data_IF_636772120051
#
_entry.id   IF_636772120051
#
_cell.length_a   1.000
_cell.length_b   1.000
_cell.length_c   1.000
_cell.angle_alpha   90.00
_cell.angle_beta   90.00
_cell.angle_gamma   90.00
#
_symmetry.space_group_name_H-M   'P 1'
#
loop_
_entity.id
_entity.type
_entity.pdbx_description
1 polymer ?
#
# COMPACT_ATOMS: atom_id res chain seq x y z
N UNK A 1 18.33 -5.25 -2.52
CA UNK A 1 16.86 -4.71 -2.73
C UNK A 1 16.08 -6.22 -3.24
N UNK A 2 14.94 -6.87 -2.80
CA UNK A 2 13.90 -7.60 -3.15
C UNK A 2 13.06 -7.23 -4.45
N UNK A 3 12.49 -6.21 -4.27
CA UNK A 3 11.55 -5.31 -5.00
C UNK A 3 11.91 -4.07 -5.72
N UNK A 4 12.02 -3.88 -6.58
CA UNK A 4 12.24 -2.26 -7.47
C UNK A 4 10.57 -2.02 -8.04
N UNK A 5 9.89 -0.94 -7.40
CA UNK A 5 8.54 -0.33 -8.06
C UNK A 5 8.60 0.58 -8.90
N UNK A 6 8.10 0.77 -10.17
CA UNK A 6 8.04 2.10 -10.98
C UNK A 6 6.87 3.35 -10.68
N UNK A 7 7.48 4.32 -10.93
CA UNK A 7 6.60 5.84 -11.18
C UNK A 7 5.29 5.69 -12.18
N UNK A 8 4.30 5.89 -11.65
CA UNK A 8 3.31 5.54 -12.74
C UNK A 8 2.26 7.05 -12.38
N UNK A 9 2.40 7.03 -13.50
CA UNK A 9 1.21 8.48 -14.48
C UNK A 9 -0.40 8.04 -14.56
N UNK A 10 -1.09 8.99 -14.36
CA UNK A 10 -2.34 9.11 -15.09
C UNK A 10 -2.57 9.62 -16.33
N UNK A 11 -3.07 9.72 -17.22
CA UNK A 11 -3.25 10.24 -18.66
C UNK A 11 -2.83 11.42 -18.75
N UNK A 12 -3.45 12.04 -17.72
CA UNK A 12 -3.35 13.84 -17.51
C UNK A 12 -1.88 14.31 -17.04
N UNK A 13 -0.53 13.25 -16.93
CA UNK A 13 0.38 14.17 -16.22
C UNK A 13 0.64 13.65 -14.70
N UNK A 14 -0.43 13.60 -14.28
CA UNK A 14 -0.77 13.20 -12.47
C UNK A 14 0.03 12.24 -12.11
N UNK A 15 0.32 12.17 -10.55
CA UNK A 15 1.36 11.25 -9.97
C UNK A 15 0.03 10.29 -9.32
N UNK A 16 -0.06 8.90 -10.42
CA UNK A 16 -0.68 7.53 -9.62
C UNK A 16 -0.03 6.86 -8.62
N UNK A 17 0.96 6.77 -8.77
CA UNK A 17 1.73 6.25 -7.47
C UNK A 17 3.59 6.42 -7.39
N UNK A 18 3.81 7.23 -6.63
CA UNK A 18 5.34 7.30 -5.92
C UNK A 18 5.37 5.98 -4.84
N UNK A 19 4.89 5.22 -4.52
CA UNK A 19 5.38 4.43 -3.19
C UNK A 19 3.99 4.16 -2.28
N UNK A 20 4.17 3.57 -1.64
CA UNK A 20 3.18 3.30 -1.09
C UNK A 20 3.42 3.26 0.67
N UNK A 21 2.06 3.89 1.43
CA UNK A 21 2.42 4.23 3.22
C UNK A 21 1.45 3.06 3.82
N UNK A 22 1.73 2.30 4.64
CA UNK A 22 0.85 1.68 5.01
C UNK A 22 0.24 2.81 6.50
N UNK A 23 -1.10 2.96 6.64
CA UNK A 23 -2.47 3.85 7.32
C UNK A 23 -2.65 4.77 6.17
N UNK A 24 -2.19 5.34 5.34
CA UNK A 24 -3.02 6.02 4.53
C UNK A 24 -3.95 5.75 3.80
N UNK A 25 -5.45 6.20 4.33
CA UNK A 25 -6.65 5.91 3.74
C UNK A 25 -7.09 4.98 4.88
N UNK A 26 -6.24 4.47 5.85
CA UNK A 26 -7.01 3.67 7.07
C UNK A 26 -5.58 2.58 7.30
N UNK A 27 -5.66 1.80 5.66
CA UNK A 27 -4.80 0.42 5.65
C UNK A 27 -3.44 0.60 5.01
N UNK A 28 -3.50 1.78 3.77
CA UNK A 28 -2.40 1.54 2.86
C UNK A 28 -2.65 2.63 1.98
N UNK A 29 -1.97 3.13 0.95
CA UNK A 29 -2.45 4.10 0.26
C UNK A 29 -1.38 4.93 -0.41
N UNK A 30 -1.13 5.05 -2.27
CA UNK A 30 -0.24 5.72 -2.77
C UNK A 30 0.15 6.91 -2.39
N UNK A 31 1.50 7.50 -2.61
CA UNK A 31 2.04 8.46 -2.35
C UNK A 31 1.75 9.62 -3.21
N UNK A 32 1.89 10.83 -3.12
CA UNK A 32 1.40 12.21 -3.99
C UNK A 32 0.77 11.78 -4.97
N UNK A 33 -0.80 11.08 -5.16
CA UNK A 33 -1.68 11.22 -6.12
C UNK A 33 -2.20 12.29 -6.24
N UNK A 34 -2.39 12.51 -7.58
CA UNK A 34 -2.76 13.95 -8.22
C UNK A 34 -1.82 14.83 -8.51
N UNK A 35 -0.85 14.68 -7.73
CA UNK A 35 0.19 15.33 -7.73
C UNK A 35 0.91 15.33 -9.46
N UNK A 36 0.66 17.24 -10.06
CA UNK A 36 1.24 16.59 -11.42
C UNK A 36 3.33 16.41 -11.60
N UNK A 37 3.13 15.49 -12.56
CA UNK A 37 4.75 15.35 -12.41
C UNK A 37 6.23 16.46 -13.00
N UNK A 38 5.36 17.32 -13.00
CA UNK A 38 6.86 18.60 -12.84
C UNK A 38 6.69 19.24 -11.74
N UNK A 39 5.27 18.99 -10.94
CA UNK A 39 5.54 19.70 -9.23
C UNK A 39 6.43 19.04 -8.49
N UNK A 40 7.22 20.11 -7.33
CA UNK A 40 7.81 19.43 -6.20
C UNK A 40 6.99 18.86 -5.40
N UNK A 41 7.41 17.31 -5.12
CA UNK A 41 6.60 17.11 -3.85
C UNK A 41 7.62 17.34 -2.32
N UNK A 42 7.04 17.10 -1.81
CA UNK A 42 7.69 16.76 -0.08
C UNK A 42 9.03 16.15 -0.53
N UNK A 43 10.28 17.54 -0.06
CA UNK A 43 11.42 17.55 -0.10
C UNK A 43 11.75 16.73 -1.36
N UNK A 44 11.03 16.80 -2.51
CA UNK A 44 11.37 15.81 -3.63
C UNK A 44 11.30 14.70 -4.09
N UNK A 45 10.73 13.79 -2.81
CA UNK A 45 10.47 12.08 -3.14
C UNK A 45 9.79 11.44 -4.01
N UNK A 46 9.10 12.38 -4.57
CA UNK A 46 8.42 11.33 -6.27
C UNK A 46 9.58 11.17 -7.10
N UNK A 47 11.00 12.27 -6.83
CA UNK A 47 11.64 12.40 -7.94
C UNK A 47 12.91 11.49 -7.54
N UNK A 48 13.11 10.78 -6.09
CA UNK A 48 14.45 10.32 -5.59
C UNK A 48 14.01 8.83 -5.44
N UNK A 49 14.68 8.14 -5.50
CA UNK A 49 14.67 6.73 -5.32
C UNK A 49 15.10 6.54 -3.79
N UNK A 50 14.31 5.74 -3.42
CA UNK A 50 13.74 5.18 -1.73
C UNK A 50 13.26 4.06 -1.13
N UNK A 51 13.55 3.86 -0.31
CA UNK A 51 12.69 2.70 0.30
C UNK A 51 11.79 3.23 0.91
N UNK A 52 10.31 2.19 0.88
CA UNK A 52 9.35 2.19 1.12
C UNK A 52 8.72 0.99 1.66
N UNK A 53 7.89 0.79 2.39
CA UNK A 53 7.25 -0.15 2.91
C UNK A 53 6.40 -1.12 2.00
N UNK A 54 5.57 -0.61 0.92
CA UNK A 54 5.13 -1.42 -0.57
C UNK A 54 5.44 -0.50 -1.78
N UNK A 55 5.30 -0.98 -3.36
CA UNK A 55 4.96 -0.42 -4.08
C UNK A 55 3.55 -1.16 -4.75
N UNK A 56 2.82 -0.80 -5.93
CA UNK A 56 1.61 -1.70 -6.44
C UNK A 56 2.60 -2.58 -7.50
N UNK A 57 1.92 -3.74 -7.47
CA UNK A 57 1.62 -4.62 -8.83
C UNK A 57 1.66 -4.08 -9.94
N UNK A 58 1.22 -3.21 -9.97
CA UNK A 58 1.09 -2.64 -11.54
C UNK A 58 2.29 -2.34 -12.51
N UNK A 59 3.29 -1.93 -12.04
CA UNK A 59 4.92 -1.95 -12.06
C UNK A 59 6.03 -2.43 -11.25
N UNK A 60 5.84 -3.76 -11.04
CA UNK A 60 6.76 -3.47 -10.20
C UNK A 60 8.10 -5.01 -10.50
N UNK A 61 9.37 -4.89 -10.00
CA UNK A 61 10.60 -6.04 -10.69
C UNK A 61 10.86 -6.50 -9.37
N UNK A 62 10.85 -7.66 -9.02
CA UNK A 62 11.30 -8.84 -8.60
C UNK A 62 12.08 -9.69 -9.02
N UNK A 63 12.88 -10.59 -8.12
CA UNK A 63 14.10 -11.87 -8.63
C UNK A 63 13.14 -13.31 -8.41
N UNK A 64 12.57 -13.82 -9.35
CA UNK A 64 12.32 -14.87 -9.44
C UNK A 64 12.35 -15.88 -8.27
N UNK A 65 13.73 -16.24 -7.98
CA UNK A 65 14.18 -16.85 -6.22
C UNK A 65 13.81 -16.54 -5.00
N UNK A 66 13.71 -14.37 -5.52
CA UNK A 66 12.88 -13.98 -4.24
C UNK A 66 11.24 -13.83 -4.03
N UNK A 67 10.84 -14.04 -5.59
CA UNK A 67 9.23 -14.49 -5.73
C UNK A 67 8.95 -16.06 -4.87
N UNK A 68 9.93 -17.50 -5.24
CA UNK A 68 9.63 -18.06 -5.37
C UNK A 68 9.39 -18.83 -3.55
N UNK A 69 10.93 -17.89 -2.95
CA UNK A 69 10.76 -17.88 -1.31
C UNK A 69 10.16 -17.60 -0.65
N UNK A 70 9.03 -16.72 -1.01
CA UNK A 70 7.70 -15.96 0.27
C UNK A 70 6.53 -16.73 -0.51
N UNK A 71 6.69 -17.67 -1.27
CA UNK A 71 5.59 -18.17 -1.70
C UNK A 71 5.00 -17.31 -2.63
N UNK A 72 5.26 -16.30 -3.57
CA UNK A 72 4.71 -15.94 -4.28
C UNK A 72 3.51 -14.53 -4.23
N UNK A 73 2.24 -14.21 -4.43
CA UNK A 73 1.33 -12.96 -4.10
C UNK A 73 -0.08 -14.54 -3.58
N UNK A 74 -0.64 -14.01 -2.36
CA UNK A 74 -1.60 -14.42 -1.93
C UNK A 74 -2.80 -14.68 -2.49
N UNK A 75 -3.11 -15.79 -2.86
CA UNK A 75 -4.42 -16.85 -3.15
C UNK A 75 -5.49 -16.03 -2.06
N UNK A 76 -5.61 -15.30 -0.83
CA UNK A 76 -6.94 -15.30 -0.35
C UNK A 76 -6.92 -12.87 -0.07
N UNK A 77 -6.20 -12.76 -0.93
CA UNK A 77 -6.47 -11.28 -1.17
C UNK A 77 -6.20 -11.11 -3.01
N UNK A 78 -7.06 -11.49 -3.21
CA UNK A 78 -7.57 -11.48 -4.84
C UNK A 78 -7.17 -10.37 -5.80
N UNK A 79 -7.28 -9.26 -5.31
CA UNK A 79 -7.71 -7.71 -5.62
C UNK A 79 -6.71 -6.92 -5.19
N UNK A 80 -7.41 -6.43 -3.09
CA UNK A 80 -6.81 -5.30 -2.68
C UNK A 80 -5.67 -6.03 -2.03
N UNK A 81 -4.93 -5.77 -1.57
CA UNK A 81 -3.65 -5.48 -1.12
C UNK A 81 -2.70 -6.59 -1.23
N UNK A 82 -3.17 -7.89 -2.67
CA UNK A 82 -2.28 -8.62 -2.95
C UNK A 82 -0.62 -7.91 -2.72
N UNK A 83 -0.90 -7.02 -3.45
CA UNK A 83 1.15 -6.64 -3.82
C UNK A 83 1.80 -5.61 -2.83
N UNK A 84 0.70 -5.61 -1.69
CA UNK A 84 1.38 -5.09 -0.35
C UNK A 84 1.26 -6.24 0.52
N UNK A 85 1.10 -6.74 0.80
CA UNK A 85 1.09 -8.25 1.04
C UNK A 85 2.48 -8.85 0.66
N UNK A 86 2.90 -9.13 -0.44
CA UNK A 86 3.99 -9.27 -1.26
C UNK A 86 5.37 -8.91 -0.71
N UNK A 87 4.71 -7.57 -0.81
CA UNK A 87 5.94 -6.28 -0.29
C UNK A 87 6.42 -6.63 1.09
N UNK A 88 5.50 -6.98 2.21
CA UNK A 88 5.20 -7.29 3.50
C UNK A 88 6.44 -8.47 3.66
N UNK A 89 6.31 -9.69 2.98
CA UNK A 89 6.57 -10.55 2.81
C UNK A 89 8.33 -10.72 2.17
N UNK A 90 8.27 -9.77 1.42
CA UNK A 90 9.76 -9.72 0.82
C UNK A 90 10.39 -8.93 2.06
N UNK A 91 9.86 -8.15 2.95
CA UNK A 91 10.74 -7.41 3.72
C UNK A 91 10.89 -8.32 4.86
N UNK A 92 9.75 -8.96 5.30
CA UNK A 92 10.40 -10.53 6.21
C UNK A 92 11.44 -10.94 6.23
N UNK A 93 12.08 -11.16 4.62
CA UNK A 93 13.02 -11.80 4.06
C UNK A 93 14.17 -10.59 4.41
N UNK A 94 14.08 -9.44 5.52
CA UNK A 94 15.29 -8.60 5.41
C UNK A 94 15.66 -7.63 4.11
N UNK A 95 14.56 -7.98 2.97
CA UNK A 95 15.06 -6.85 1.83
C UNK A 95 14.66 -5.83 1.73
N UNK A 96 14.96 -5.07 0.67
CA UNK A 96 14.36 -3.87 0.71
C UNK A 96 13.50 -3.84 -0.62
N UNK A 97 12.38 -2.67 -0.11
CA UNK A 97 11.64 -2.11 -1.36
C UNK A 97 11.87 -0.80 -1.72
N UNK A 98 11.79 -0.63 -2.49
CA UNK A 98 12.13 0.47 -3.29
C UNK A 98 11.62 1.06 -4.41
N UNK A 99 11.13 2.23 -4.39
CA UNK A 99 11.35 3.17 -5.37
C UNK A 99 11.70 3.78 -6.16
N UNK A 100 11.51 3.37 -7.74
CA UNK A 100 12.50 4.07 -9.00
C UNK A 100 11.82 4.77 -9.50
N UNK A 101 11.90 6.02 -9.43
CA UNK A 101 10.98 6.98 -10.03
C UNK A 101 12.16 7.06 -11.83
N UNK A 102 12.87 6.97 -11.59
CA UNK A 102 13.62 7.02 -13.18
C UNK A 102 12.93 5.70 -14.12
N UNK A 103 12.27 4.84 -13.46
CA UNK A 103 11.24 3.98 -14.38
C UNK A 103 9.89 4.54 -14.40
N UNK A 104 9.51 5.41 -15.46
CA UNK A 104 8.27 6.09 -15.26
C UNK A 104 6.91 5.51 -16.22
N UNK A 105 5.86 5.35 -15.86
CA UNK A 105 5.08 5.03 -17.56
C UNK A 105 3.56 5.63 -16.85
N UNK A 106 2.87 5.57 -17.81
CA UNK A 106 1.68 5.69 -17.81
C UNK A 106 0.70 4.08 -17.63
N UNK A 107 -0.22 4.21 -16.41
CA UNK A 107 -1.42 3.31 -16.37
C UNK A 107 -2.59 3.48 -16.39
N UNK A 108 -3.40 3.28 -16.53
CA UNK A 108 -4.60 3.39 -17.07
C UNK A 108 -5.69 2.37 -16.40
N UNK A 109 -5.87 2.74 -15.31
CA UNK A 109 -6.68 2.32 -14.35
C UNK A 109 -8.05 1.99 -14.44
N UNK A 110 -8.57 0.98 -14.41
CA UNK A 110 -9.96 0.41 -14.29
C UNK A 110 -10.27 0.47 -15.49
N UNK A 111 -9.64 0.43 -16.67
CA UNK A 111 -10.17 0.34 -17.95
C UNK A 111 -10.83 -1.21 -17.80
N UNK A 112 -9.89 -2.33 -17.57
CA UNK A 112 -10.21 -3.82 -17.34
C UNK A 112 -11.56 -4.11 -16.34
N UNK A 113 -11.44 -3.49 -15.25
CA UNK A 113 -12.15 -4.14 -13.97
C UNK A 113 -13.00 -3.32 -13.76
N UNK A 114 -13.41 -2.15 -14.19
CA UNK A 114 -14.29 -0.84 -13.51
C UNK A 114 -14.24 -0.39 -12.67
N UNK A 115 -15.24 -0.09 -11.76
CA UNK A 115 -15.18 0.88 -10.25
C UNK A 115 -15.41 -0.50 -9.21
N UNK A 116 -14.78 -0.28 -8.40
CA UNK A 116 -15.56 -1.25 -6.92
C UNK A 116 -16.62 -0.85 -6.35
N UNK A 117 -17.70 -0.37 -6.58
CA UNK A 117 -18.62 0.17 -6.55
C UNK A 117 -19.49 -0.96 -6.36
N UNK A 118 -19.85 -2.12 -6.85
CA UNK A 118 -21.00 -3.03 -6.42
C UNK A 118 -20.74 -3.61 -5.03
N UNK A 119 -22.29 -3.95 -4.31
CA UNK A 119 -21.96 -5.08 -3.26
C UNK A 119 -21.42 -5.73 -3.11
N UNK A 120 -21.44 -6.54 -3.96
CA UNK A 120 -20.36 -7.87 -3.91
C UNK A 120 -19.04 -7.31 -3.44
N UNK A 121 -18.07 -6.76 -4.99
CA UNK A 121 -16.83 -5.45 -4.21
C UNK A 121 -16.41 -5.38 -3.51
N UNK A 122 -17.35 -4.40 -2.58
CA UNK A 122 -17.38 -3.98 -1.59
C UNK A 122 -17.43 -4.39 0.02
N UNK A 123 -18.28 -5.84 -0.63
CA UNK A 123 -18.08 -7.14 0.64
C UNK A 123 -16.57 -7.54 0.51
N UNK A 124 -16.21 -8.22 -0.44
CA UNK A 124 -15.00 -8.62 -0.77
C UNK A 124 -13.57 -7.75 -0.45
N UNK A 125 -13.68 -6.83 -0.91
CA UNK A 125 -12.67 -5.51 -0.54
C UNK A 125 -12.80 -5.17 1.19
N UNK A 126 -13.74 -5.30 1.78
CA UNK A 126 -13.82 -5.54 3.55
C UNK A 126 -13.42 -6.39 3.73
N UNK A 127 -13.50 -8.00 3.32
CA UNK A 127 -13.34 -8.89 3.47
C UNK A 127 -11.24 -9.19 3.42
N UNK A 128 -10.92 -8.63 2.25
CA UNK A 128 -9.59 -8.62 2.10
C UNK A 128 -8.80 -7.56 3.26
N UNK A 129 -9.30 -6.30 3.50
CA UNK A 129 -9.06 -5.45 4.43
C UNK A 129 -8.87 -6.22 6.09
N UNK A 130 -9.96 -7.24 6.52
CA UNK A 130 -9.58 -7.66 7.61
C UNK A 130 -8.94 -8.39 7.54
N UNK A 131 -8.11 -9.65 6.11
CA UNK A 131 -7.44 -10.78 6.49
C UNK A 131 -6.35 -10.37 6.57
N UNK A 132 -5.80 -8.55 5.51
CA UNK A 132 -4.75 -7.87 5.77
C UNK A 132 -4.38 -7.75 7.45
N UNK A 133 -4.92 -6.78 8.05
CA UNK A 133 -5.12 -6.63 8.99
C UNK A 133 -4.31 -7.77 10.19
N UNK A 134 -5.42 -8.90 10.02
CA UNK A 134 -4.97 -9.84 10.92
C UNK A 134 -3.55 -10.23 10.61
N UNK A 135 -3.44 -10.21 9.23
CA UNK A 135 -1.93 -10.97 8.62
C UNK A 135 -0.58 -9.84 9.14
N UNK A 136 -0.93 -8.85 9.46
CA UNK A 136 -0.04 -7.91 9.67
C UNK A 136 0.19 -6.96 10.71
N UNK A 137 -0.06 -7.50 12.04
CA UNK A 137 -0.74 -6.56 12.28
C UNK A 137 0.42 -5.82 13.76
N UNK A 138 1.60 -5.97 13.47
CA UNK A 138 2.37 -4.80 14.01
C UNK A 138 2.97 -3.84 13.19
N UNK A 139 2.62 -3.81 12.16
CA UNK A 139 2.70 -2.99 11.08
C UNK A 139 1.34 -1.66 11.24
N UNK A 140 0.44 -2.41 11.22
CA UNK A 140 -0.78 -1.43 11.37
C UNK A 140 -0.56 -0.83 12.52
N UNK A 141 -0.33 -1.63 13.55
CA UNK A 141 -0.50 -0.81 15.27
C UNK A 141 0.57 0.05 15.82
N UNK A 142 2.06 -0.66 15.16
CA UNK A 142 2.86 0.46 15.16
C UNK A 142 3.16 1.88 13.66
N UNK A 143 2.87 1.58 12.82
CA UNK A 143 2.53 2.86 11.77
C UNK A 143 3.78 2.27 10.77
N UNK A 144 4.01 2.56 9.76
CA UNK A 144 5.07 2.46 8.62
C UNK A 144 6.43 3.20 9.13
N UNK A 145 7.37 2.15 9.10
CA UNK A 145 8.53 2.51 9.83
C UNK A 145 9.15 3.85 8.65
N UNK A 146 8.89 4.02 7.47
CA UNK A 146 9.46 4.74 6.43
C UNK A 146 8.80 6.18 6.57
N UNK A 147 7.69 6.21 7.26
CA UNK A 147 6.83 7.29 7.34
C UNK A 147 7.01 8.28 8.81
N UNK A 148 6.82 9.44 8.96
CA UNK A 148 7.61 10.29 9.83
C UNK A 148 5.75 9.86 10.84
N UNK A 149 5.97 10.09 12.08
CA UNK A 149 4.87 9.83 13.06
C UNK A 149 4.32 11.05 13.06
N UNK A 150 4.76 12.27 12.82
CA UNK A 150 4.28 13.80 12.53
C UNK A 150 3.64 14.39 11.21
N UNK A 151 3.31 13.44 10.11
CA UNK A 151 3.01 13.81 9.09
C UNK A 151 1.64 12.97 9.09
N UNK A 152 0.10 13.87 8.32
CA UNK A 152 -0.49 13.12 8.16
C UNK A 152 -1.29 11.84 7.69
N UNK A 153 -2.17 11.02 7.81
CA UNK A 153 -2.55 9.72 7.24
C UNK A 153 -3.21 9.93 6.53
N UNK A 154 -4.20 11.01 6.66
CA UNK A 154 -5.53 11.72 6.12
C UNK A 154 -5.02 12.06 4.44
N UNK A 155 -3.90 12.33 4.23
CA UNK A 155 -3.67 13.07 2.82
C UNK A 155 -2.16 12.53 2.51
N UNK A 156 -2.37 12.07 1.19
CA UNK A 156 -0.96 11.38 0.25
C UNK A 156 0.19 12.50 0.23
N UNK A 157 0.04 13.61 0.36
CA UNK A 157 0.96 14.45 0.22
C UNK A 157 1.79 14.65 1.35
N UNK A 158 2.19 14.14 2.46
CA UNK A 158 3.41 14.46 3.09
C UNK A 158 3.07 15.97 4.37
N UNK A 159 1.74 16.39 4.41
CA UNK A 159 1.22 17.36 5.34
C UNK A 159 1.18 16.92 6.35
N UNK A 160 1.44 17.86 7.69
CA UNK A 160 1.70 18.15 8.73
C UNK A 160 0.49 17.41 9.24
N UNK A 161 0.72 16.61 10.41
CA UNK A 161 -0.68 15.99 11.32
C UNK A 161 -1.08 17.42 11.39
N UNK A 162 -2.69 17.76 12.03
CA UNK A 162 -3.49 18.59 12.54
C UNK A 162 -3.70 17.51 14.41
N UNK A 163 -2.82 17.84 14.70
CA UNK A 163 -2.76 17.03 16.45
C UNK A 163 -4.26 17.29 17.35
N UNK A 164 -5.14 18.37 16.51
CA UNK A 164 -6.30 18.68 17.51
C UNK A 164 -7.11 17.64 16.99
N UNK A 165 -7.33 17.32 15.63
CA UNK A 165 -7.74 16.32 14.84
C UNK A 165 -7.63 14.99 14.62
N UNK A 166 -6.14 14.67 15.00
CA UNK A 166 -5.67 13.43 14.43
C UNK A 166 -4.61 13.27 15.80
N UNK A 167 -4.86 11.82 16.10
CA UNK A 167 -4.18 11.43 17.54
C UNK A 167 -2.66 10.72 16.92
N UNK A 168 -2.06 10.68 17.37
CA UNK A 168 -0.86 10.44 17.08
C UNK A 168 -0.71 8.08 17.51
N UNK A 169 -0.52 7.85 16.71
CA UNK A 169 -0.70 6.39 16.25
C UNK A 169 -2.11 5.61 16.38
N UNK A 170 -2.96 6.93 16.31
CA UNK A 170 -4.32 5.98 16.08
C UNK A 170 -5.28 6.91 15.27
N UNK A 171 -4.96 7.11 13.89
CA UNK A 171 -5.54 7.62 13.03
C UNK A 171 -7.31 7.26 12.08
N UNK A 172 -7.42 5.87 12.45
CA UNK A 172 -8.40 5.49 12.21
C UNK A 172 -9.34 4.37 12.95
N UNK A 173 -10.14 4.36 13.11
CA UNK A 173 -10.51 3.05 13.63
C UNK A 173 -11.11 1.70 12.73
N UNK A 174 -10.25 0.90 13.14
CA UNK A 174 -9.89 -0.45 12.22
C UNK A 174 -11.10 -1.36 12.97
N UNK A 175 -11.68 -1.45 13.91
CA UNK A 175 -12.85 -1.94 14.48
C UNK A 175 -13.71 -2.64 13.45
N UNK A 176 -14.18 -1.84 13.06
CA UNK A 176 -15.51 -1.79 12.03
C UNK A 176 -14.86 -2.82 10.47
N UNK A 177 -13.64 -3.32 10.57
CA UNK A 177 -13.49 -4.60 9.82
C UNK A 177 -13.36 -5.73 10.92
N UNK A 178 -13.53 -6.04 11.89
CA UNK A 178 -14.01 -7.38 12.63
C UNK A 178 -14.72 -8.21 12.18
N UNK A 179 -16.02 -7.65 11.75
CA UNK A 179 -16.93 -7.94 11.24
C UNK A 179 -16.45 -8.92 10.19
N UNK A 180 -15.50 -8.81 8.85
CA UNK A 180 -16.03 -9.37 8.04
C UNK A 180 -14.50 -10.44 7.89
N UNK A 181 -14.15 -10.57 9.51
CA UNK A 181 -12.81 -11.26 9.46
C UNK A 181 -13.27 -12.95 9.13
N UNK A 182 -12.19 -13.49 8.59
CA UNK A 182 -12.62 -15.10 8.37
C UNK A 182 -12.84 -15.71 9.84
N UNK A 183 -13.92 -16.65 9.86
CA UNK A 183 -13.95 -17.58 10.93
C UNK A 183 -12.45 -18.59 10.92
N UNK A 184 -11.92 -18.74 12.36
CA UNK A 184 -10.65 -19.57 12.84
C UNK A 184 -11.14 -20.72 12.48
N UNK A 185 -10.47 -21.64 11.69
CA UNK A 185 -11.00 -22.84 11.19
C UNK A 185 -10.77 -23.58 12.71
N UNK A 186 -11.18 -24.37 13.44
CA UNK A 186 -11.17 -24.73 14.33
C UNK A 186 -10.64 -26.40 14.24
N UNK A 187 -9.08 -25.96 14.27
CA UNK A 187 -8.29 -27.61 14.44
C UNK A 187 -9.31 -28.50 14.47
N UNK A 188 -9.78 -29.33 14.45
CA UNK A 188 -10.53 -30.58 15.00
C UNK A 188 -9.19 -31.67 15.13
N UNK A 189 -8.54 -31.45 16.42
CA UNK A 189 -7.92 -32.28 17.02
C UNK A 189 -8.10 -33.67 16.63
#
# INVERSE_FOLDING_TARGET
>A
VGIAGARLLYADDTIQHAGVVIGFGGIAGHTFIGLHKAENSYFHRAMCAQDYSAVTAACLMTKKSVFEAVGGLSTELAVAFNDIDYCMKVRALGKLVVYAPYATLYHYESKSRGLEDTPEKVARFNREVAIFIKKWPDIIKNGDPYYNPNLTLRKSNFALRDLLKEKIGEPYDLSVYDKFAPEEKKSDE
#
